data_IF_737469448281
#
_entry.id   IF_737469448281
#
_cell.length_a   1.000
_cell.length_b   1.000
_cell.length_c   1.000
_cell.angle_alpha   90.00
_cell.angle_beta   90.00
_cell.angle_gamma   90.00
#
_symmetry.space_group_name_H-M   'P 1'
#
loop_
_entity.id
_entity.type
_entity.pdbx_description
1 polymer ?
#
# COMPACT_ATOMS: atom_id res chain seq x y z
N UNK A 1 46.68 -46.93 8.81
CA UNK A 1 45.68 -45.96 8.08
C UNK A 1 44.33 -45.41 8.80
N UNK A 2 44.45 -44.86 9.37
CA UNK A 2 42.61 -44.42 9.62
C UNK A 2 42.39 -43.25 8.65
N UNK A 3 40.65 -44.02 8.08
CA UNK A 3 39.94 -42.93 7.51
C UNK A 3 39.07 -42.09 7.80
N UNK A 4 39.31 -40.96 8.17
CA UNK A 4 38.59 -39.93 8.78
C UNK A 4 37.48 -39.59 7.25
N UNK A 5 36.27 -39.44 8.13
CA UNK A 5 34.96 -39.71 7.31
C UNK A 5 34.41 -38.36 7.58
N UNK A 6 34.32 -37.52 6.39
CA UNK A 6 33.80 -35.85 6.78
C UNK A 6 32.54 -36.03 6.48
N UNK A 7 32.08 -36.06 7.57
CA UNK A 7 30.18 -35.92 7.49
C UNK A 7 29.77 -34.60 7.28
N UNK A 8 29.44 -34.02 6.15
CA UNK A 8 28.67 -33.35 5.00
C UNK A 8 27.42 -32.97 5.65
N UNK A 9 27.00 -32.24 7.13
CA UNK A 9 25.74 -31.62 7.40
C UNK A 9 25.32 -30.69 6.69
N UNK A 10 24.08 -31.13 5.72
CA UNK A 10 23.31 -30.13 5.02
C UNK A 10 22.44 -29.40 6.30
N UNK A 11 22.65 -28.26 6.39
CA UNK A 11 21.74 -27.23 7.05
C UNK A 11 20.64 -27.05 5.83
N UNK A 12 19.58 -27.86 6.40
CA UNK A 12 18.10 -27.35 5.66
C UNK A 12 17.70 -26.55 5.99
N UNK A 13 18.16 -24.80 5.43
CA UNK A 13 17.33 -23.31 5.78
C UNK A 13 15.61 -23.48 5.32
N UNK A 14 14.65 -24.24 6.70
CA UNK A 14 13.68 -24.35 6.11
C UNK A 14 13.10 -22.35 6.23
N UNK A 15 13.13 -21.93 5.00
CA UNK A 15 12.25 -20.73 4.75
C UNK A 15 11.08 -21.30 4.95
N UNK A 16 10.68 -20.41 6.70
CA UNK A 16 9.13 -20.37 6.84
C UNK A 16 8.44 -19.35 5.54
N UNK A 17 7.95 -20.41 4.09
CA UNK A 17 6.89 -19.46 3.24
C UNK A 17 6.15 -18.50 4.34
N UNK A 18 5.85 -17.68 4.14
CA UNK A 18 3.97 -17.15 5.07
C UNK A 18 3.47 -16.74 3.29
N UNK A 19 2.22 -17.49 4.01
CA UNK A 19 1.45 -17.26 3.17
C UNK A 19 0.78 -15.90 3.22
N UNK A 20 -0.02 -15.94 1.80
CA UNK A 20 -0.53 -14.64 1.53
C UNK A 20 -1.53 -14.19 2.46
N UNK A 21 -1.98 -13.49 2.98
CA UNK A 21 -3.45 -12.83 3.51
C UNK A 21 -4.60 -13.23 2.38
N UNK A 22 -5.42 -13.51 3.39
CA UNK A 22 -6.77 -14.19 2.65
C UNK A 22 -7.15 -13.18 1.99
N UNK A 23 -8.58 -13.41 1.15
CA UNK A 23 -9.45 -12.85 0.31
C UNK A 23 -9.92 -11.09 1.18
N UNK A 24 -9.42 -10.22 0.17
CA UNK A 24 -9.96 -8.70 0.64
C UNK A 24 -10.68 -7.98 -0.76
N UNK A 25 -10.98 -7.44 -0.24
CA UNK A 25 -12.48 -6.32 -0.94
C UNK A 25 -11.35 -5.15 -1.74
N UNK A 26 -11.64 -4.89 -2.75
CA UNK A 26 -10.68 -2.81 -3.52
C UNK A 26 -11.79 -2.52 -3.82
N UNK A 27 -12.28 -1.55 -4.49
CA UNK A 27 -12.95 -0.35 -4.92
C UNK A 27 -12.14 -0.04 -6.28
N UNK A 28 -12.93 0.04 -7.28
CA UNK A 28 -12.96 0.89 -8.60
C UNK A 28 -14.48 1.50 -9.74
N UNK A 29 -14.10 1.87 -9.95
CA UNK A 29 -15.20 2.75 -10.73
C UNK A 29 -15.87 4.06 -10.84
N UNK A 30 -14.98 4.44 -9.49
CA UNK A 30 -15.52 5.59 -9.01
C UNK A 30 -17.08 5.86 -8.06
N UNK A 31 -16.82 6.43 -6.54
CA UNK A 31 -17.15 5.80 -5.67
C UNK A 31 -17.66 4.69 -4.43
N UNK A 32 -16.76 4.13 -5.13
CA UNK A 32 -16.63 2.76 -4.60
C UNK A 32 -17.81 1.75 -5.49
N UNK A 33 -17.91 1.69 -6.57
CA UNK A 33 -19.48 1.44 -7.56
C UNK A 33 -19.18 0.10 -7.86
N UNK A 34 -18.22 -0.67 -7.87
CA UNK A 34 -17.41 -1.75 -8.36
C UNK A 34 -16.46 -2.25 -7.02
N UNK A 35 -16.76 -4.07 -6.61
CA UNK A 35 -16.22 -4.27 -5.23
C UNK A 35 -15.48 -5.62 -5.98
N UNK A 36 -14.25 -5.66 -5.75
CA UNK A 36 -13.31 -6.96 -6.27
C UNK A 36 -12.98 -7.53 -5.10
N UNK A 37 -13.21 -8.80 -5.12
CA UNK A 37 -12.81 -10.47 -4.55
C UNK A 37 -11.07 -10.08 -4.52
N UNK A 38 -10.02 -9.71 -4.25
CA UNK A 38 -8.97 -10.43 -4.84
C UNK A 38 -8.47 -11.15 -3.53
N UNK A 39 -7.73 -11.49 -4.29
CA UNK A 39 -6.58 -12.61 -3.81
C UNK A 39 -5.31 -13.15 -4.26
N UNK A 40 -3.82 -12.65 -3.71
CA UNK A 40 -2.65 -12.60 -3.94
C UNK A 40 -2.35 -14.16 -3.86
N UNK A 41 -1.57 -14.18 -4.66
CA UNK A 41 -0.08 -15.63 -4.76
C UNK A 41 0.41 -15.51 -3.37
N UNK A 42 1.13 -16.57 -3.12
CA UNK A 42 1.89 -16.38 -2.29
C UNK A 42 3.57 -15.89 -2.48
N UNK A 43 4.18 -15.84 -3.59
CA UNK A 43 4.87 -15.53 -4.35
C UNK A 43 4.59 -13.93 -4.75
N UNK A 44 3.53 -13.29 -5.00
CA UNK A 44 3.13 -11.65 -5.17
C UNK A 44 3.16 -11.30 -3.76
N UNK A 45 2.96 -12.21 -2.89
CA UNK A 45 2.83 -11.29 -1.67
C UNK A 45 4.62 -11.41 -0.62
N UNK A 46 5.43 -12.60 -0.79
CA UNK A 46 6.89 -12.60 -0.54
C UNK A 46 7.23 -11.01 -1.34
N UNK A 47 7.15 -11.22 -2.35
CA UNK A 47 7.74 -9.86 -2.87
C UNK A 47 7.13 -8.25 -2.46
N UNK A 48 5.73 -8.55 -1.93
CA UNK A 48 5.38 -7.44 -0.95
C UNK A 48 6.35 -6.96 0.44
N UNK A 49 6.51 -8.13 0.95
CA UNK A 49 7.43 -8.77 2.33
C UNK A 49 8.87 -8.34 1.99
N UNK A 50 8.81 -8.47 0.98
CA UNK A 50 10.83 -8.31 0.35
C UNK A 50 10.79 -6.65 1.13
N UNK A 51 10.10 -5.76 0.45
CA UNK A 51 10.17 -4.25 0.60
C UNK A 51 10.26 -3.94 1.34
N UNK A 52 9.94 -4.84 2.47
CA UNK A 52 10.11 -4.42 4.46
C UNK A 52 11.36 -4.99 4.93
N UNK A 53 12.15 -5.46 4.15
CA UNK A 53 13.34 -5.91 4.67
C UNK A 53 15.05 -5.53 4.25
N UNK A 54 15.65 -5.42 4.47
CA UNK A 54 16.01 -5.44 5.97
C UNK A 54 14.46 -4.73 6.72
N UNK A 55 13.93 -4.82 8.23
CA UNK A 55 13.28 -4.09 8.61
C UNK A 55 13.49 -2.56 8.85
N UNK A 56 12.70 -1.30 8.54
CA UNK A 56 13.31 -0.16 8.77
C UNK A 56 13.84 0.13 9.80
N UNK A 57 14.75 1.07 10.12
CA UNK A 57 15.48 1.62 11.19
C UNK A 57 14.94 2.66 11.21
N UNK A 58 13.90 3.41 11.21
CA UNK A 58 13.10 4.83 11.34
C UNK A 58 12.03 4.99 10.52
N UNK A 59 10.91 5.71 11.27
CA UNK A 59 10.01 6.25 10.46
C UNK A 59 10.05 6.21 9.37
N UNK A 60 10.40 7.14 9.26
CA UNK A 60 10.98 7.74 7.79
C UNK A 60 10.99 6.48 6.84
N UNK A 61 12.33 5.74 6.68
CA UNK A 61 12.44 4.31 6.74
C UNK A 61 11.58 3.78 6.09
N UNK A 62 10.25 3.20 6.79
CA UNK A 62 9.32 2.47 6.71
C UNK A 62 8.32 3.42 5.56
N UNK A 63 8.43 4.88 5.56
CA UNK A 63 7.43 5.25 4.72
C UNK A 63 7.85 5.15 3.54
N UNK A 64 8.85 5.40 3.28
CA UNK A 64 9.90 4.87 1.97
C UNK A 64 9.39 3.15 1.70
N UNK A 65 9.45 2.46 2.26
CA UNK A 65 9.02 0.80 2.13
C UNK A 65 7.28 0.78 1.73
N UNK A 66 6.33 1.64 2.87
CA UNK A 66 5.73 2.03 2.22
C UNK A 66 4.88 2.37 1.32
N UNK A 67 5.75 3.75 0.51
CA UNK A 67 5.45 4.17 -0.55
C UNK A 67 5.65 2.45 -2.10
N UNK A 68 6.67 1.97 -2.02
CA UNK A 68 7.05 0.94 -2.79
C UNK A 68 6.26 -0.45 -2.33
N UNK A 69 5.88 -0.19 -1.38
CA UNK A 69 4.80 -1.45 -1.19
C UNK A 69 3.16 -1.40 -1.67
N UNK A 70 3.03 -0.07 -1.73
CA UNK A 70 1.71 -0.16 -2.10
C UNK A 70 1.54 0.31 -3.46
N UNK A 71 2.57 0.91 -4.07
CA UNK A 71 2.54 0.69 -5.80
C UNK A 71 2.65 -0.38 -6.30
N UNK A 72 3.36 -1.58 -5.42
CA UNK A 72 3.35 -2.85 -5.94
C UNK A 72 2.36 -3.68 -5.75
N UNK A 73 1.43 -3.54 -4.99
CA UNK A 73 -0.20 -3.35 -4.03
C UNK A 73 -1.02 -3.62 -5.50
N UNK A 74 -0.84 -1.61 -5.76
CA UNK A 74 -1.81 -1.55 -6.92
C UNK A 74 -1.41 -2.22 -8.38
N UNK A 75 0.07 -2.73 -8.41
CA UNK A 75 0.11 -2.81 -10.15
C UNK A 75 -0.24 -4.53 -9.92
N UNK A 76 -0.33 -5.17 -8.54
CA UNK A 76 -1.13 -7.03 -8.66
C UNK A 76 -2.19 -6.83 -8.61
N UNK A 77 -2.98 -6.24 -7.97
CA UNK A 77 -4.39 -6.00 -8.21
C UNK A 77 -4.91 -5.37 -8.68
N UNK A 78 -4.40 -4.22 -10.23
CA UNK A 78 -4.65 -3.56 -11.02
C UNK A 78 -4.85 -5.24 -12.62
N UNK A 79 -3.66 -5.78 -12.30
CA UNK A 79 -3.72 -6.84 -13.27
C UNK A 79 -5.04 -7.83 -12.95
N UNK A 80 -5.58 -8.05 -11.76
CA UNK A 80 -6.54 -9.13 -11.80
C UNK A 80 -8.03 -8.37 -11.47
N UNK A 81 -8.01 -7.03 -11.55
CA UNK A 81 -9.32 -6.36 -11.54
C UNK A 81 -9.79 -5.84 -12.43
N UNK A 82 -8.62 -5.07 -13.06
CA UNK A 82 -8.85 -4.19 -15.08
C UNK A 82 -8.12 -2.87 -14.60
N UNK A 83 -7.87 -2.36 -13.39
CA UNK A 83 -7.58 -1.18 -13.19
C UNK A 83 -6.22 -0.71 -13.21
N UNK A 84 -5.55 -1.65 -14.47
CA UNK A 84 -3.93 -1.81 -14.36
C UNK A 84 -3.52 0.01 -15.11
N UNK A 85 -4.89 0.61 -16.30
CA UNK A 85 -4.75 1.46 -17.01
C UNK A 85 -5.43 2.80 -16.49
N UNK A 86 -5.62 2.85 -14.86
CA UNK A 86 -5.85 4.11 -13.97
C UNK A 86 -5.09 5.06 -13.86
N UNK A 87 -5.37 6.48 -14.84
CA UNK A 87 -4.90 7.46 -14.46
C UNK A 87 -4.86 8.41 -13.10
N UNK A 88 -3.83 8.92 -12.85
CA UNK A 88 -3.61 9.77 -11.51
C UNK A 88 -4.31 11.07 -12.18
N UNK A 89 -4.96 11.64 -11.09
CA UNK A 89 -5.82 13.15 -11.04
C UNK A 89 -7.34 13.40 -12.38
N UNK A 90 -7.54 11.81 -12.74
CA UNK A 90 -8.58 12.01 -13.53
C UNK A 90 -10.23 12.31 -13.16
N UNK A 91 -9.99 13.63 -13.13
CA UNK A 91 -11.94 13.46 -13.11
C UNK A 91 -12.61 13.10 -13.90
N UNK A 92 -12.37 13.22 -15.35
CA UNK A 92 -12.98 13.12 -16.22
C UNK A 92 -13.03 11.22 -17.04
N UNK A 93 -12.35 10.26 -15.84
CA UNK A 93 -12.24 8.67 -15.90
C UNK A 93 -13.87 8.21 -15.78
N UNK A 94 -14.53 9.13 -14.69
CA UNK A 94 -16.27 8.75 -14.23
C UNK A 94 -17.21 8.22 -15.36
N UNK A 95 -17.35 6.61 -15.29
CA UNK A 95 -18.24 5.82 -16.31
C UNK A 95 -16.82 5.24 -17.20
N UNK A 96 -15.73 4.92 -16.97
CA UNK A 96 -14.79 4.38 -17.35
C UNK A 96 -14.53 3.59 -16.89
N UNK A 97 -14.61 2.43 -17.14
CA UNK A 97 -14.55 0.82 -16.68
C UNK A 97 -12.41 1.12 -16.04
N UNK A 98 -12.36 0.58 -15.26
CA UNK A 98 -10.90 0.26 -14.26
C UNK A 98 -10.10 2.04 -14.26
N UNK A 99 -11.02 2.90 -13.97
CA UNK A 99 -10.47 4.13 -13.14
C UNK A 99 -10.94 4.25 -11.87
N UNK A 100 -10.44 5.08 -11.44
CA UNK A 100 -10.78 5.24 -9.84
C UNK A 100 -10.74 6.38 -9.68
N UNK A 101 -11.53 7.04 -8.48
CA UNK A 101 -11.51 8.15 -7.93
C UNK A 101 -10.59 8.35 -6.75
N UNK A 102 -10.46 9.12 -5.98
CA UNK A 102 -9.93 9.29 -4.66
C UNK A 102 -10.78 8.85 -3.51
N UNK A 103 -12.13 8.30 -3.24
CA UNK A 103 -12.67 7.06 -2.43
C UNK A 103 -12.08 5.82 -2.95
N UNK A 104 -11.92 5.54 -3.97
CA UNK A 104 -11.83 3.83 -4.31
C UNK A 104 -10.07 3.77 -4.30
N UNK A 105 -9.53 4.75 -4.35
CA UNK A 105 -7.82 4.63 -3.79
C UNK A 105 -7.36 4.93 -3.02
N UNK A 106 -8.51 5.67 -1.70
CA UNK A 106 -7.79 5.90 -0.34
C UNK A 106 -8.58 4.59 0.24
N UNK A 107 -9.78 3.91 -0.21
CA UNK A 107 -10.49 2.86 0.13
C UNK A 107 -9.28 1.77 0.28
N UNK A 108 -8.52 1.38 -1.31
CA UNK A 108 -7.49 0.33 -1.61
C UNK A 108 -6.16 0.56 -0.51
N UNK A 109 -5.66 2.14 -0.68
CA UNK A 109 -4.55 1.77 0.14
C UNK A 109 -4.62 1.79 1.55
N UNK A 110 -6.19 2.53 2.75
CA UNK A 110 -6.33 1.66 3.49
C UNK A 110 -6.26 0.57 4.11
N UNK A 111 -6.96 -0.33 2.99
CA UNK A 111 -6.90 -1.73 2.76
C UNK A 111 -5.66 -2.98 3.42
N UNK A 112 -4.75 -1.97 1.93
CA UNK A 112 -3.45 -2.67 1.93
C UNK A 112 -2.70 -2.53 3.42
N UNK A 113 -2.41 -1.12 3.72
CA UNK A 113 -1.99 -0.44 5.42
C UNK A 113 -2.61 -1.34 6.33
N UNK A 114 -3.82 -2.05 6.29
CA UNK A 114 -4.13 -2.86 7.10
C UNK A 114 -4.04 -4.25 7.18
N UNK A 115 -3.32 -4.80 5.44
CA UNK A 115 -2.70 -5.97 5.49
C UNK A 115 -1.34 -6.27 6.36
N UNK A 116 -0.60 -4.74 5.85
CA UNK A 116 0.80 -5.00 6.05
C UNK A 116 0.83 -4.91 7.68
N UNK A 117 -0.05 -4.81 8.20
CA UNK A 117 -0.19 -4.08 9.96
C UNK A 117 -1.01 -5.69 10.38
N UNK A 118 -1.61 -6.22 9.93
CA UNK A 118 -2.10 -7.12 10.75
C UNK A 118 -1.23 -8.68 10.36
N UNK A 119 0.28 -8.48 9.32
CA UNK A 119 0.92 -9.55 8.92
C UNK A 119 2.24 -8.71 9.34
N UNK A 120 2.43 -7.82 10.55
CA UNK A 120 3.28 -7.44 11.46
C UNK A 120 4.63 -6.64 10.24
N UNK A 121 4.39 -5.92 9.21
CA UNK A 121 5.45 -5.78 8.69
C UNK A 121 5.45 -3.91 9.03
N UNK A 122 4.74 -3.44 9.19
CA UNK A 122 4.75 -2.03 10.13
C UNK A 122 5.09 -1.88 11.64
N UNK A 123 6.28 -1.29 12.00
CA UNK A 123 7.03 -1.26 13.08
C UNK A 123 6.90 0.19 13.66
N UNK A 124 6.87 1.04 12.73
CA UNK A 124 6.89 2.56 13.22
C UNK A 124 5.45 3.20 12.84
N UNK A 125 4.40 2.74 12.51
CA UNK A 125 3.52 3.34 12.03
C UNK A 125 2.03 2.14 11.89
N UNK A 126 1.12 2.97 12.43
CA UNK A 126 -0.40 2.04 12.11
C UNK A 126 -1.37 3.09 11.14
N UNK A 127 -2.18 2.20 10.78
CA UNK A 127 -3.14 2.23 10.05
C UNK A 127 -4.47 3.26 10.25
N UNK A 128 -4.92 4.46 10.29
CA UNK A 128 -6.02 5.17 10.84
C UNK A 128 -7.14 5.35 9.86
N UNK A 129 -8.51 5.90 10.35
CA UNK A 129 -9.56 5.98 9.56
C UNK A 129 -9.34 7.13 8.18
N UNK A 130 -9.40 6.70 7.14
CA UNK A 130 -9.02 7.67 5.67
C UNK A 130 -9.74 9.05 6.15
N UNK A 131 -9.12 10.67 5.99
CA UNK A 131 -8.94 11.51 5.94
C UNK A 131 -9.63 11.95 4.79
N UNK A 132 -10.64 12.92 4.94
CA UNK A 132 -10.73 13.93 3.48
C UNK A 132 -10.16 15.70 3.74
N UNK A 133 -10.53 16.24 2.86
CA UNK A 133 -10.01 17.83 2.72
C UNK A 133 -11.18 18.03 2.13
N UNK A 134 -11.66 18.59 2.49
CA UNK A 134 -12.82 19.65 1.58
C UNK A 134 -12.22 21.30 1.24
N UNK A 135 -12.58 21.39 -0.14
CA UNK A 135 -12.22 22.47 -0.93
C UNK A 135 -13.29 23.09 -1.04
N UNK A 136 -13.53 23.88 -1.86
CA UNK A 136 -15.16 24.66 -2.36
C UNK A 136 -15.89 23.71 -2.47
N UNK A 137 -17.11 24.04 -2.63
CA UNK A 137 -18.50 23.37 -2.80
C UNK A 137 -18.42 21.73 -3.28
N UNK A 138 -17.23 21.83 -4.08
CA UNK A 138 -17.51 19.73 -4.94
C UNK A 138 -16.26 19.38 -5.11
N UNK A 139 -15.35 19.89 -4.32
CA UNK A 139 -13.81 19.30 -3.95
C UNK A 139 -13.54 18.35 -2.76
N UNK A 140 -14.19 17.80 -2.23
CA UNK A 140 -13.88 16.95 -1.32
C UNK A 140 -13.10 15.88 -1.88
N UNK A 141 -11.50 15.78 -1.35
CA UNK A 141 -10.57 15.01 -1.51
C UNK A 141 -10.36 14.05 -0.11
N UNK A 142 -10.30 12.74 -0.59
CA UNK A 142 -9.74 11.20 0.24
C UNK A 142 -8.72 11.05 0.11
N UNK A 143 -8.10 10.85 1.14
CA UNK A 143 -6.68 9.78 1.47
C UNK A 143 -6.38 9.28 3.01
N UNK A 144 -5.94 7.78 2.55
CA UNK A 144 -5.35 6.84 3.71
C UNK A 144 -4.81 7.78 4.51
N UNK A 145 -4.62 7.02 5.96
CA UNK A 145 -3.80 8.23 6.92
C UNK A 145 -2.97 6.96 7.52
N UNK A 146 -1.45 7.11 8.39
CA UNK A 146 -0.59 6.59 8.76
C UNK A 146 -0.88 7.40 9.93
N UNK A 147 -0.37 6.60 11.23
CA UNK A 147 -0.05 7.41 12.73
C UNK A 147 1.27 6.75 12.91
N UNK A 148 2.33 7.66 13.00
CA UNK A 148 3.87 7.48 13.39
C UNK A 148 3.38 6.94 15.01
N UNK A 149 3.78 5.91 15.74
CA UNK A 149 3.28 5.51 16.62
C UNK A 149 4.41 6.08 17.82
N UNK A 150 5.36 6.84 17.36
CA UNK A 150 6.50 7.26 18.50
C UNK A 150 6.41 8.71 18.96
N UNK A 151 5.83 9.68 17.56
CA UNK A 151 5.77 10.87 17.59
C UNK A 151 3.71 11.08 18.16
N UNK A 152 2.75 10.35 17.32
CA UNK A 152 1.54 10.58 17.27
C UNK A 152 1.58 11.57 15.94
N UNK A 153 2.33 11.40 14.96
CA UNK A 153 2.24 12.51 13.93
C UNK A 153 1.67 11.40 12.99
N UNK A 154 0.48 12.25 12.48
CA UNK A 154 -0.39 11.75 11.29
C UNK A 154 0.43 12.03 9.95
N UNK A 155 0.13 11.60 9.19
CA UNK A 155 0.30 11.37 7.46
C UNK A 155 -0.66 11.05 6.83
N UNK A 156 -1.48 11.59 5.41
CA UNK A 156 -1.96 11.43 4.49
C UNK A 156 -1.11 10.29 3.51
N UNK A 157 -1.17 9.44 3.15
CA UNK A 157 -1.03 8.48 1.89
C UNK A 157 -2.13 8.71 0.65
N UNK A 158 -1.44 9.38 -0.77
CA UNK A 158 -2.58 9.64 -0.99
C UNK A 158 -1.75 8.88 -2.37
N UNK A 159 -2.35 8.20 -3.25
CA UNK A 159 -2.45 7.74 -4.15
C UNK A 159 -2.74 8.08 -5.43
N UNK A 160 -3.86 8.72 -5.21
CA UNK A 160 -4.91 9.70 -6.63
C UNK A 160 -4.31 10.59 -7.56
N UNK A 161 -3.27 11.16 -6.95
CA UNK A 161 -2.84 11.80 -8.00
C UNK A 161 -2.01 11.13 -9.12
N UNK A 162 -1.37 10.32 -9.10
CA UNK A 162 -0.86 9.03 -10.14
C UNK A 162 -0.99 7.91 -10.78
N UNK A 163 -0.60 8.07 -11.31
CA UNK A 163 -1.53 6.45 -12.33
C UNK A 163 -0.64 5.15 -11.63
N UNK A 164 -1.48 4.21 -11.84
CA UNK A 164 -1.68 2.97 -11.47
C UNK A 164 -0.27 2.29 -10.96
N UNK A 165 0.35 1.91 -9.98
CA UNK A 165 1.65 1.52 -9.64
C UNK A 165 2.93 2.08 -9.48
N UNK A 166 2.19 3.56 -8.82
CA UNK A 166 3.24 4.67 -8.75
C UNK A 166 3.44 4.54 -7.15
N UNK A 167 4.28 5.07 -6.33
CA UNK A 167 4.51 5.24 -5.06
C UNK A 167 3.88 6.47 -4.68
N UNK A 168 2.75 6.52 -3.83
CA UNK A 168 1.88 7.11 -3.32
C UNK A 168 2.67 8.37 -3.14
N UNK A 169 2.00 9.86 -2.84
CA UNK A 169 2.75 10.60 -1.88
C UNK A 169 2.32 10.66 -0.44
N UNK A 170 3.39 10.82 0.67
CA UNK A 170 3.43 10.56 1.93
C UNK A 170 3.79 11.90 2.66
N UNK A 171 2.82 12.77 3.13
CA UNK A 171 2.45 13.99 3.27
C UNK A 171 2.23 14.47 4.98
N UNK A 172 2.71 15.25 6.02
CA UNK A 172 1.95 15.35 6.98
C UNK A 172 0.47 15.71 6.56
N UNK A 173 -0.80 14.82 7.65
CA UNK A 173 -1.63 15.19 7.25
C UNK A 173 -1.97 16.49 7.54
N UNK A 174 -1.61 17.24 8.36
CA UNK A 174 -1.90 18.95 8.16
C UNK A 174 -1.61 20.32 7.17
N UNK A 175 -0.17 19.79 6.23
CA UNK A 175 0.16 19.56 4.65
C UNK A 175 -0.74 19.40 4.12
N UNK A 176 -1.03 18.32 4.18
CA UNK A 176 -1.89 17.88 2.81
C UNK A 176 -3.62 18.66 3.25
N UNK A 177 -4.02 19.09 4.53
CA UNK A 177 -5.03 19.58 4.36
C UNK A 177 -5.32 20.73 4.37
N UNK A 178 -4.16 21.39 4.21
CA UNK A 178 -3.84 23.03 3.91
C UNK A 178 -3.49 23.15 2.25
N UNK A 179 -3.49 21.96 1.64
CA UNK A 179 -2.98 21.67 0.41
C UNK A 179 -1.83 22.35 -0.20
N UNK A 180 -0.58 22.39 0.70
CA UNK A 180 0.69 22.45 0.67
C UNK A 180 1.56 21.44 -0.80
N UNK A 181 2.15 21.46 -1.81
CA UNK A 181 2.83 20.98 -2.13
C UNK A 181 3.39 19.90 -2.02
N UNK A 182 3.39 18.46 -2.75
CA UNK A 182 3.93 17.46 -2.20
C UNK A 182 5.35 17.76 -2.11
N UNK A 183 6.38 17.11 -1.10
CA UNK A 183 7.33 17.36 -0.96
C UNK A 183 8.20 15.69 -1.73
N UNK A 184 9.01 15.93 -2.78
CA UNK A 184 9.71 14.85 -3.40
C UNK A 184 10.27 13.72 -2.78
#
# INVERSE_FOLDING_TARGET
MRRAALLCTVLWCNSTAWAAPGTFIVCSDYECSRRDDISLTDAQWQEIRALFTPAAASAQEERAALRRAIARMEVFVGALNGTSADLGGNFAGSGMAGQMDCIDESSNTTTYLRLFQENGLLRWHEGQERANRAGWIFDTHWAAVIRDTVTGQLYAVDSWFLDNGQPPYIQKLEDWRDKKDFDE
#
